data_IF_833797947238
#
_entry.id   IF_833797947238
#
_cell.length_a   1.000
_cell.length_b   1.000
_cell.length_c   1.000
_cell.angle_alpha   90.00
_cell.angle_beta   90.00
_cell.angle_gamma   90.00
#
_symmetry.space_group_name_H-M   'P 1'
#
loop_
_entity.id
_entity.type
_entity.pdbx_description
1 polymer ?
#
# COMPACT_ATOMS: atom_id res chain seq x y z
N UNK A 1 -3.98 19.98 7.90
CA UNK A 1 -3.44 18.90 7.60
C UNK A 1 -4.57 17.97 6.93
N UNK A 2 -5.13 17.25 6.08
CA UNK A 2 -5.75 16.83 5.32
C UNK A 2 -5.76 16.08 6.62
N UNK A 3 -6.86 14.98 7.90
CA UNK A 3 -6.68 13.93 8.34
C UNK A 3 -6.79 12.94 7.87
N UNK A 4 -7.73 12.92 6.84
CA UNK A 4 -7.39 11.67 5.54
C UNK A 4 -6.31 10.94 4.72
N UNK A 5 -5.62 11.99 4.66
CA UNK A 5 -4.06 12.20 3.94
C UNK A 5 -3.21 11.67 5.22
N UNK A 6 -3.55 12.43 6.59
CA UNK A 6 -2.54 11.92 7.50
C UNK A 6 -2.81 10.18 8.36
N UNK A 7 -3.98 9.93 8.24
CA UNK A 7 -4.50 8.59 8.38
C UNK A 7 -4.20 7.40 7.34
N UNK A 8 -4.16 7.75 6.03
CA UNK A 8 -3.45 6.69 4.95
C UNK A 8 -2.15 6.30 4.56
N UNK A 9 -1.46 7.86 4.86
CA UNK A 9 0.22 7.36 5.17
C UNK A 9 0.19 6.82 6.40
N UNK A 10 -0.01 7.06 7.37
CA UNK A 10 0.42 6.06 8.90
C UNK A 10 -0.48 5.22 8.57
N UNK A 11 -0.99 4.55 8.20
CA UNK A 11 -1.83 3.35 8.02
C UNK A 11 -0.84 2.44 6.70
N UNK A 12 -0.40 2.93 5.62
CA UNK A 12 0.32 2.90 5.01
C UNK A 12 2.01 2.25 5.86
N UNK A 13 2.49 3.52 5.90
CA UNK A 13 3.65 2.97 7.08
C UNK A 13 3.93 1.80 7.71
N UNK A 14 2.97 1.52 8.68
CA UNK A 14 2.56 0.47 9.29
C UNK A 14 2.52 -0.61 8.95
N UNK A 15 1.71 -0.73 7.87
CA UNK A 15 1.39 -2.12 7.47
C UNK A 15 2.79 -2.16 6.50
N UNK A 16 3.48 -1.26 6.26
CA UNK A 16 4.65 -2.03 5.82
C UNK A 16 5.58 -1.75 6.12
N UNK A 17 5.74 -1.72 7.84
CA UNK A 17 6.62 -2.75 8.46
C UNK A 17 6.22 -4.25 8.49
N UNK A 18 5.60 -4.40 8.98
CA UNK A 18 4.56 -5.98 8.83
C UNK A 18 4.96 -6.68 7.01
N UNK A 19 5.08 -5.96 5.86
CA UNK A 19 5.61 -6.53 4.68
C UNK A 19 6.97 -6.57 5.05
N UNK A 20 7.43 -5.49 5.06
CA UNK A 20 8.88 -5.85 5.14
C UNK A 20 10.02 -6.89 6.15
N UNK A 21 8.80 -6.79 7.19
CA UNK A 21 8.90 -8.46 8.31
C UNK A 21 9.47 -9.56 7.76
N UNK A 22 8.42 -9.61 6.87
CA UNK A 22 7.66 -10.83 5.87
C UNK A 22 8.51 -11.23 4.70
N UNK A 23 9.35 -9.72 4.35
CA UNK A 23 9.89 -10.00 2.89
C UNK A 23 11.24 -10.36 3.53
N UNK A 24 12.03 -9.81 4.59
CA UNK A 24 13.44 -10.16 5.66
C UNK A 24 13.23 -11.15 5.65
N UNK A 25 12.19 -11.75 6.12
CA UNK A 25 11.89 -13.39 6.70
C UNK A 25 12.39 -14.59 5.33
N UNK A 26 12.16 -14.02 4.46
CA UNK A 26 12.08 -15.07 3.19
C UNK A 26 13.48 -14.92 2.34
N UNK A 27 14.13 -13.27 2.23
CA UNK A 27 14.97 -13.22 1.24
C UNK A 27 16.07 -13.13 2.36
N UNK A 28 16.53 -12.82 3.26
CA UNK A 28 17.46 -11.92 4.31
C UNK A 28 17.59 -10.92 4.51
N UNK A 29 17.79 -10.34 5.45
CA UNK A 29 18.08 -8.76 5.82
C UNK A 29 19.15 -8.28 5.21
N UNK A 30 20.20 -9.03 5.51
CA UNK A 30 21.42 -8.48 5.41
C UNK A 30 21.78 -9.00 3.06
N UNK A 31 22.41 -7.37 2.85
CA UNK A 31 22.46 -7.55 1.25
C UNK A 31 21.22 -6.94 1.02
N UNK A 32 20.00 -6.90 1.04
CA UNK A 32 18.24 -6.59 0.84
C UNK A 32 17.97 -5.20 1.37
N UNK A 33 19.23 -4.42 2.59
CA UNK A 33 18.12 -3.27 3.07
C UNK A 33 17.57 -2.42 2.03
N UNK A 34 18.17 -1.81 0.97
CA UNK A 34 17.89 -1.10 0.01
C UNK A 34 16.69 -1.08 -0.47
N UNK A 35 16.43 -3.19 -0.79
CA UNK A 35 15.35 -3.29 -1.20
C UNK A 35 14.12 -3.45 -0.30
N UNK A 36 14.37 -3.81 1.01
CA UNK A 36 13.51 -4.15 2.45
C UNK A 36 13.08 -2.40 2.13
N UNK A 37 13.69 -1.52 2.04
CA UNK A 37 13.60 0.30 2.45
C UNK A 37 12.62 0.56 1.25
N UNK A 38 12.86 -0.07 0.22
CA UNK A 38 12.04 0.60 -0.87
C UNK A 38 10.72 -0.16 -1.07
N UNK A 39 10.42 -1.06 -0.36
CA UNK A 39 8.93 -2.24 -0.59
C UNK A 39 8.33 -1.06 0.63
N UNK A 40 9.08 -0.81 1.88
CA UNK A 40 8.60 0.27 2.66
C UNK A 40 8.03 1.08 2.14
N UNK A 41 9.02 2.17 1.62
CA UNK A 41 8.56 3.28 0.99
C UNK A 41 7.30 3.22 0.08
N UNK A 42 7.11 2.16 -0.84
CA UNK A 42 6.34 2.04 -1.78
C UNK A 42 4.81 1.90 -1.09
N UNK A 43 4.95 1.53 0.12
CA UNK A 43 3.67 1.21 1.01
C UNK A 43 3.51 2.50 1.52
N UNK A 44 4.21 3.64 1.93
CA UNK A 44 3.86 5.10 2.26
C UNK A 44 3.34 5.68 1.00
N UNK A 45 3.74 5.29 -0.15
CA UNK A 45 3.54 6.01 -0.83
C UNK A 45 2.37 5.97 -1.29
N UNK A 46 1.23 4.98 -1.41
CA UNK A 46 0.52 3.73 -1.53
C UNK A 46 -0.68 4.24 -0.28
N UNK A 47 -0.07 4.65 0.62
CA UNK A 47 -0.81 5.51 1.82
C UNK A 47 -1.07 6.52 1.01
N UNK A 48 0.13 7.95 0.89
CA UNK A 48 -0.07 9.09 0.78
C UNK A 48 -1.12 9.15 -0.85
N UNK A 49 -1.16 8.51 -1.67
CA UNK A 49 -2.50 8.20 -2.99
C UNK A 49 -3.62 8.25 -2.71
N UNK A 50 -4.27 6.65 -1.69
CA UNK A 50 -5.08 6.42 -1.35
C UNK A 50 -5.75 7.77 -0.29
N UNK A 51 -5.05 8.31 0.41
CA UNK A 51 -5.00 9.28 1.33
C UNK A 51 -5.52 10.51 0.47
N UNK A 52 -5.24 10.78 -0.65
CA UNK A 52 -5.24 11.81 -1.69
C UNK A 52 -6.48 11.77 -2.12
N UNK A 53 -6.70 10.40 -2.97
CA UNK A 53 -8.42 9.91 -3.14
C UNK A 53 -9.39 10.06 -2.78
N UNK A 54 -9.48 10.69 -1.66
CA UNK A 54 -10.92 10.39 -1.09
C UNK A 54 -11.68 10.95 -2.12
N UNK A 55 -11.62 12.20 -2.61
CA UNK A 55 -13.24 12.64 -3.92
C UNK A 55 -12.90 11.42 -4.73
N UNK A 56 -11.88 10.68 -5.11
CA UNK A 56 -12.28 9.80 -6.55
C UNK A 56 -13.70 8.64 -6.31
N UNK A 57 -14.80 9.18 -6.77
CA UNK A 57 -15.73 7.72 -6.98
C UNK A 57 -15.23 6.95 -8.16
N UNK A 58 -15.43 5.82 -8.15
CA UNK A 58 -15.24 4.82 -9.40
C UNK A 58 -16.34 4.06 -9.51
N UNK A 59 -17.12 4.11 -8.53
CA UNK A 59 -18.48 3.13 -8.32
C UNK A 59 -19.35 4.08 -7.87
N UNK A 60 -21.05 4.19 -8.02
CA UNK A 60 -21.54 4.49 -7.54
C UNK A 60 -22.34 3.90 -6.53
N UNK A 61 -21.48 3.18 -5.65
CA UNK A 61 -22.01 2.62 -4.63
C UNK A 61 -21.25 2.14 -3.54
N UNK A 62 -21.57 2.34 -2.00
CA UNK A 62 -20.85 2.07 -1.26
C UNK A 62 -19.32 0.92 -1.08
N UNK A 63 -19.60 -0.04 -2.24
CA UNK A 63 -17.95 -0.95 -2.68
C UNK A 63 -17.44 0.50 -3.19
N UNK A 64 -17.39 1.59 -3.42
CA UNK A 64 -16.69 2.69 -4.26
C UNK A 64 -15.18 2.72 -3.44
N UNK A 65 -15.01 2.43 -1.62
CA UNK A 65 -14.26 2.65 -0.65
C UNK A 65 -13.32 1.15 -1.08
N UNK A 66 -13.70 -0.43 -1.42
CA UNK A 66 -13.11 -1.31 -1.69
C UNK A 66 -12.30 -1.05 -3.39
N UNK A 67 -12.97 -0.56 -4.19
CA UNK A 67 -12.81 -0.48 -5.33
C UNK A 67 -11.78 0.22 -5.86
N UNK A 68 -11.78 1.22 -4.99
CA UNK A 68 -10.37 2.27 -5.27
C UNK A 68 -9.12 2.10 -4.59
N UNK A 69 -9.35 1.42 -3.46
CA UNK A 69 -8.37 0.72 -2.56
C UNK A 69 -7.68 -0.70 -2.99
N UNK A 70 -8.29 -1.13 -4.02
CA UNK A 70 -7.82 -2.13 -5.04
C UNK A 70 -7.32 -1.46 -6.13
N UNK A 71 -7.57 -0.51 -6.69
CA UNK A 71 -7.30 -0.18 -7.85
C UNK A 71 -6.20 0.51 -7.56
N UNK A 72 -5.78 1.78 -6.83
CA UNK A 72 -4.87 1.99 -6.23
C UNK A 72 -3.64 1.54 -5.81
N UNK A 73 -3.92 0.44 -4.74
CA UNK A 73 -3.42 -0.82 -4.60
C UNK A 73 -2.49 -1.90 -5.62
N UNK A 74 -3.02 -1.90 -6.56
CA UNK A 74 -2.47 -2.73 -7.75
C UNK A 74 -2.28 -1.93 -8.57
N UNK A 75 -2.39 -0.31 -8.96
CA UNK A 75 -1.29 0.07 -9.50
C UNK A 75 -0.25 0.88 -8.78
N UNK A 76 0.21 0.92 -7.99
CA UNK A 76 1.05 0.70 -6.74
C UNK A 76 2.02 -0.55 -6.68
N UNK A 77 1.53 -1.19 -6.31
CA UNK A 77 2.33 -2.90 -6.59
C UNK A 77 2.46 -3.51 -7.44
N UNK A 78 2.16 -2.88 -8.79
CA UNK A 78 2.56 -3.52 -10.23
C UNK A 78 3.85 -2.83 -10.62
N UNK A 79 3.86 -1.21 -10.20
CA UNK A 79 5.38 -1.04 -10.34
C UNK A 79 6.00 -1.31 -9.66
N UNK A 80 5.97 -1.89 -8.22
CA UNK A 80 7.01 -1.91 -7.98
C UNK A 80 7.45 -3.74 -8.55
N UNK A 81 6.71 -4.43 -8.53
CA UNK A 81 6.65 -5.81 -9.14
C UNK A 81 7.26 -5.55 -10.43
N UNK A 82 7.08 -4.82 -11.17
CA UNK A 82 7.69 -5.10 -12.57
C UNK A 82 9.26 -4.78 -12.53
N UNK A 83 9.56 -3.55 -11.56
CA UNK A 83 11.30 -3.04 -11.28
C UNK A 83 12.11 -4.23 -10.33
N UNK A 84 10.85 -4.74 -9.46
CA UNK A 84 11.45 -5.58 -8.74
C UNK A 84 12.07 -7.01 -9.38
N UNK A 85 11.46 -7.49 -10.87
CA UNK A 85 11.75 -8.87 -11.59
C UNK A 85 10.41 -9.92 -11.12
N UNK A 86 9.65 -9.13 -10.61
CA UNK A 86 8.78 -10.68 -9.65
C UNK A 86 9.45 -11.07 -8.92
N UNK A 87 10.66 -10.57 -8.37
CA UNK A 87 11.39 -11.16 -7.41
C UNK A 87 10.30 -11.96 -5.73
N UNK A 88 9.30 -11.27 -5.41
CA UNK A 88 7.96 -11.48 -3.99
C UNK A 88 6.84 -11.49 -4.85
N UNK A 89 6.16 -12.23 -5.06
CA UNK A 89 4.42 -12.66 -5.24
C UNK A 89 3.68 -12.21 -3.95
N UNK A 90 4.10 -12.68 -2.77
CA UNK A 90 3.71 -12.58 -1.48
C UNK A 90 3.29 -11.25 -1.12
N UNK A 91 4.29 -10.51 -1.52
CA UNK A 91 3.93 -8.67 -1.40
C UNK A 91 3.52 -8.18 -2.46
N UNK A 92 3.09 -8.65 -3.35
CA UNK A 92 2.34 -8.19 -4.35
C UNK A 92 1.18 -7.99 -4.06
N UNK A 93 0.53 -9.12 -3.51
CA UNK A 93 -0.65 -9.78 -3.17
C UNK A 93 -1.06 -9.00 -1.84
N UNK A 94 0.13 -8.87 -0.78
CA UNK A 94 -0.31 -7.70 0.51
C UNK A 94 -0.53 -6.67 -0.06
N UNK A 95 0.13 -6.17 -0.91
CA UNK A 95 -0.29 -4.95 -1.12
C UNK A 95 -1.28 -4.32 -1.49
N UNK A 96 -1.91 -5.28 -2.44
CA UNK A 96 -3.11 -5.27 -2.86
C UNK A 96 -4.31 -5.50 -1.77
N UNK A 97 -3.71 -6.27 -1.40
CA UNK A 97 -4.94 -6.37 -0.03
C UNK A 97 -4.32 -4.60 0.86
N UNK A 98 -3.67 -4.37 1.19
CA UNK A 98 -3.24 -3.35 1.72
C UNK A 98 -3.94 -2.40 1.43
N UNK A 99 -4.07 -1.90 0.03
CA UNK A 99 -4.69 -0.88 -0.77
C UNK A 99 -6.07 -0.75 0.17
N UNK A 100 -6.62 -1.90 -0.02
CA UNK A 100 -8.03 -1.80 0.15
C UNK A 100 -8.13 -1.40 1.86
N UNK A 101 -7.00 -2.20 2.81
CA UNK A 101 -7.66 -1.83 4.13
C UNK A 101 -6.71 -0.45 4.58
N UNK A 102 -5.87 0.48 3.79
CA UNK A 102 -5.69 2.07 3.63
C UNK A 102 -7.19 2.44 3.55
N UNK A 103 -7.48 2.30 2.52
CA UNK A 103 -8.62 3.17 1.72
C UNK A 103 -10.08 2.83 2.86
N UNK A 104 -9.88 1.82 3.83
CA UNK A 104 -11.22 1.55 4.42
C UNK A 104 -11.14 2.13 5.98
N UNK A 105 -9.61 2.15 6.23
CA UNK A 105 -9.38 2.99 7.21
C UNK A 105 -9.37 4.33 7.49
N UNK A 106 -8.79 5.27 6.58
CA UNK A 106 -8.79 6.36 5.64
C UNK A 106 -10.22 7.05 5.61
N UNK A 107 -11.15 5.92 4.75
CA UNK A 107 -12.85 6.46 4.62
C UNK A 107 -13.25 6.51 6.30
N UNK A 108 -13.03 5.53 7.23
CA UNK A 108 -13.87 5.49 7.98
C UNK A 108 -13.21 6.28 9.69
N UNK A 109 -12.61 6.81 9.31
CA UNK A 109 -11.68 7.36 10.50
C UNK A 109 -11.20 9.31 10.44
N UNK A 110 -11.31 9.20 8.78
CA UNK A 110 -11.38 11.15 8.05
C UNK A 110 -12.49 11.99 8.57
#
# INVERSE_FOLDING_TARGET
MDRRLTIGVLTGAFLGLFCIAGVGLRIGFEGNELFLFSMWYNRVVMGLLIGLAGGLQIVDSEYNVIVRGLLLGLVVTTAITLTSEFRDWPSFFAGVAYGVIIDWVATRYS
#
